data_IF_615342597368
#
_entry.id   IF_615342597368
#
_cell.length_a   1.000
_cell.length_b   1.000
_cell.length_c   1.000
_cell.angle_alpha   90.00
_cell.angle_beta   90.00
_cell.angle_gamma   90.00
#
_symmetry.space_group_name_H-M   'P 1'
#
loop_
_entity.id
_entity.type
_entity.pdbx_description
1 polymer ?
#
# COMPACT_ATOMS: atom_id res chain seq x y z
N UNK A 1 2.07 -9.77 3.20
CA UNK A 1 1.61 -9.96 4.60
C UNK A 1 1.72 -10.96 5.38
N UNK A 2 0.83 -12.37 4.80
CA UNK A 2 1.25 -13.19 5.81
C UNK A 2 2.69 -14.02 5.38
N UNK A 3 3.28 -13.77 4.62
CA UNK A 3 4.73 -14.33 4.61
C UNK A 3 5.68 -13.29 5.03
N UNK A 4 5.42 -12.48 5.61
CA UNK A 4 5.88 -11.22 5.86
C UNK A 4 5.63 -11.53 7.72
N UNK A 5 4.91 -12.36 8.06
CA UNK A 5 4.61 -12.23 9.74
C UNK A 5 3.60 -10.98 10.13
N UNK A 6 3.31 -10.72 9.80
CA UNK A 6 2.60 -8.99 9.23
C UNK A 6 0.94 -9.10 9.58
N UNK A 7 0.41 -10.21 9.08
CA UNK A 7 -0.67 -10.19 8.76
C UNK A 7 -1.57 -10.54 10.49
N UNK A 8 -2.92 -10.06 10.69
CA UNK A 8 -3.19 -9.84 11.47
C UNK A 8 -5.28 -10.23 11.00
N UNK A 9 -6.06 -11.03 11.53
CA UNK A 9 -7.51 -10.68 11.08
C UNK A 9 -8.03 -9.18 11.18
N UNK A 10 -7.98 -8.64 12.17
CA UNK A 10 -8.12 -7.11 12.81
C UNK A 10 -7.89 -6.49 11.83
N UNK A 11 -6.61 -6.78 10.63
CA UNK A 11 -5.95 -5.74 9.53
C UNK A 11 -7.06 -6.42 8.51
N UNK A 12 -7.91 -7.21 7.99
CA UNK A 12 -8.54 -6.92 7.00
C UNK A 12 -9.30 -6.12 6.34
N UNK A 13 -9.95 -5.00 7.12
CA UNK A 13 -10.88 -3.96 6.64
C UNK A 13 -9.72 -3.19 5.99
N UNK A 14 -8.89 -2.76 6.89
CA UNK A 14 -7.53 -1.65 6.11
C UNK A 14 -6.65 -2.46 4.69
N UNK A 15 -7.00 -3.75 4.77
CA UNK A 15 -6.49 -4.41 3.21
C UNK A 15 -7.28 -4.45 2.31
N UNK A 16 -8.57 -4.82 2.76
CA UNK A 16 -9.52 -4.51 1.41
C UNK A 16 -9.86 -2.95 0.89
N UNK A 17 -9.66 -1.93 1.80
CA UNK A 17 -9.79 -0.94 1.34
C UNK A 17 -8.36 -0.66 0.25
N UNK A 18 -6.99 -0.78 1.02
CA UNK A 18 -5.71 -0.76 0.34
C UNK A 18 -6.11 -1.74 -1.10
N UNK A 19 -6.97 -3.05 -0.83
CA UNK A 19 -6.93 -3.46 -2.18
C UNK A 19 -8.01 -2.68 -3.63
N UNK A 20 -9.26 -2.11 -2.81
CA UNK A 20 -10.32 -0.96 -3.66
C UNK A 20 -9.35 0.18 -4.37
N UNK A 21 -8.22 0.78 -3.61
CA UNK A 21 -7.68 1.66 -4.24
C UNK A 21 -6.72 1.22 -5.48
N UNK A 22 -6.13 0.44 -5.23
CA UNK A 22 -5.22 0.15 -6.53
C UNK A 22 -6.48 -0.02 -7.38
N UNK A 23 -7.37 -0.59 -7.25
CA UNK A 23 -8.66 -1.33 -8.24
C UNK A 23 -8.87 0.30 -9.04
N UNK A 24 -9.30 1.19 -8.19
CA UNK A 24 -9.77 2.64 -8.46
C UNK A 24 -8.44 3.82 -9.25
N UNK A 25 -7.53 3.13 -8.91
CA UNK A 25 -6.61 4.11 -9.26
C UNK A 25 -6.31 3.23 -10.97
N UNK A 26 -5.88 1.78 -10.99
CA UNK A 26 -6.27 1.55 -12.55
C UNK A 26 -7.19 1.77 -13.26
N UNK A 27 -8.34 1.70 -12.83
CA UNK A 27 -9.70 2.45 -13.38
C UNK A 27 -9.32 4.11 -14.16
N UNK A 28 -8.95 4.79 -13.08
CA UNK A 28 -8.89 6.18 -13.01
C UNK A 28 -7.55 6.56 -14.20
N UNK A 29 -6.44 5.99 -14.58
CA UNK A 29 -5.50 5.51 -15.35
C UNK A 29 -5.94 5.22 -16.62
N UNK A 30 -6.77 4.03 -16.52
CA UNK A 30 -7.65 3.81 -17.81
C UNK A 30 -8.42 4.98 -18.70
N UNK A 31 -9.26 5.54 -17.64
CA UNK A 31 -10.25 6.84 -18.17
C UNK A 31 -9.20 8.09 -18.40
N UNK A 32 -7.90 7.69 -17.91
CA UNK A 32 -6.84 9.37 -18.25
C UNK A 32 -6.58 9.06 -19.59
N UNK A 33 -6.29 7.41 -20.01
CA UNK A 33 -5.75 7.48 -21.31
C UNK A 33 -6.43 7.29 -22.00
N UNK A 34 -7.91 7.36 -21.82
CA UNK A 34 -8.89 7.79 -22.53
C UNK A 34 -9.47 9.40 -23.07
N UNK A 35 -9.19 9.56 -22.05
CA UNK A 35 -9.22 10.90 -22.29
C UNK A 35 -8.17 11.49 -23.61
N UNK A 36 -7.33 11.01 -24.02
CA UNK A 36 -5.61 11.23 -24.48
C UNK A 36 -5.37 12.15 -23.50
N UNK A 37 -4.61 11.82 -22.57
CA UNK A 37 -4.05 12.16 -21.53
C UNK A 37 -4.10 13.58 -21.39
N UNK A 38 -5.66 14.27 -21.40
CA UNK A 38 -5.96 15.39 -20.80
C UNK A 38 -5.13 15.98 -19.73
N UNK A 39 -4.70 16.85 -19.14
CA UNK A 39 -4.21 17.60 -17.96
C UNK A 39 -5.01 18.30 -17.51
N UNK A 40 -5.47 19.05 -18.56
CA UNK A 40 -6.30 20.85 -18.06
C UNK A 40 -7.65 20.14 -18.77
N UNK A 41 -8.31 21.48 -18.12
CA UNK A 41 -9.28 21.56 -18.86
C UNK A 41 -10.04 22.81 -18.77
N UNK A 42 -10.64 23.77 -19.84
CA UNK A 42 -10.94 24.45 -19.99
C UNK A 42 -12.46 25.28 -18.84
N UNK A 43 -12.17 26.27 -18.36
CA UNK A 43 -12.72 26.70 -17.59
C UNK A 43 -14.11 27.79 -18.07
N UNK A 44 -15.20 28.05 -17.78
CA UNK A 44 -15.78 28.79 -18.31
C UNK A 44 -15.66 30.64 -18.60
N UNK A 45 -14.82 30.70 -17.45
CA UNK A 45 -14.08 32.02 -18.01
C UNK A 45 -12.64 32.29 -18.97
N UNK A 46 -12.40 31.27 -19.49
CA UNK A 46 -11.56 31.13 -20.74
C UNK A 46 -10.21 30.97 -20.30
N UNK A 47 -9.76 30.91 -18.36
CA UNK A 47 -8.68 30.22 -17.99
C UNK A 47 -8.56 28.40 -18.00
N UNK A 48 -7.66 27.87 -18.01
CA UNK A 48 -7.46 26.58 -17.76
C UNK A 48 -7.13 25.90 -16.13
N UNK A 49 -7.57 24.94 -15.61
CA UNK A 49 -7.59 24.12 -14.83
C UNK A 49 -6.93 22.84 -14.94
N UNK A 50 -6.37 22.33 -13.42
CA UNK A 50 -6.14 21.15 -13.67
C UNK A 50 -7.10 19.77 -13.74
N UNK A 51 -7.19 18.81 -14.45
CA UNK A 51 -8.13 17.80 -14.78
C UNK A 51 -8.33 17.35 -13.56
N UNK A 52 -9.90 16.85 -12.83
CA UNK A 52 -10.29 16.37 -12.11
C UNK A 52 -9.65 15.12 -11.74
N UNK A 53 -9.42 14.23 -13.21
CA UNK A 53 -8.81 12.97 -13.12
C UNK A 53 -7.68 13.35 -12.33
N UNK A 54 -6.51 13.72 -13.38
CA UNK A 54 -4.91 13.98 -12.50
C UNK A 54 -5.39 14.69 -11.11
N UNK A 55 -6.21 15.36 -10.47
CA UNK A 55 -6.19 15.59 -9.06
C UNK A 55 -6.77 13.84 -8.16
N UNK A 56 -7.45 13.62 -9.23
CA UNK A 56 -7.58 11.96 -8.06
C UNK A 56 -6.42 11.25 -8.25
N UNK A 57 -5.91 11.09 -9.54
CA UNK A 57 -4.83 10.31 -9.49
C UNK A 57 -3.54 10.68 -8.62
N UNK A 58 -3.44 11.94 -8.82
CA UNK A 58 -2.22 12.62 -7.65
C UNK A 58 -3.13 12.04 -6.05
N UNK A 59 -3.73 11.96 -5.92
CA UNK A 59 -4.22 12.07 -4.25
C UNK A 59 -3.93 9.92 -3.90
N UNK A 60 -5.05 9.54 -5.15
CA UNK A 60 -5.23 7.70 -5.20
C UNK A 60 -3.05 7.56 -4.99
N UNK A 61 -2.19 8.09 -5.43
CA UNK A 61 -0.65 7.74 -5.54
C UNK A 61 -0.65 7.75 -4.00
N UNK A 62 -0.82 8.91 -3.24
CA UNK A 62 -0.22 9.58 -2.00
C UNK A 62 -1.18 8.27 -1.05
N UNK A 63 -2.43 8.21 -1.07
CA UNK A 63 -3.38 6.90 -0.46
C UNK A 63 -2.61 5.78 -0.30
N UNK A 64 -2.25 5.44 -2.02
CA UNK A 64 -1.81 4.51 -1.94
C UNK A 64 -0.35 3.96 -1.26
N UNK A 65 0.56 4.93 -1.26
CA UNK A 65 1.68 4.81 -0.83
C UNK A 65 1.51 4.79 0.42
N UNK A 66 0.39 5.45 1.19
CA UNK A 66 0.71 5.78 2.61
C UNK A 66 0.02 4.24 3.61
N UNK A 67 -0.78 3.57 2.48
CA UNK A 67 -1.46 2.66 2.97
C UNK A 67 -0.41 1.27 3.12
N UNK A 68 0.41 1.54 2.07
CA UNK A 68 1.54 0.00 1.61
C UNK A 68 2.35 0.09 2.56
N UNK A 69 2.66 1.78 3.26
CA UNK A 69 3.28 2.08 4.33
C UNK A 69 2.79 1.49 5.72
N UNK A 70 1.88 1.41 6.23
CA UNK A 70 0.58 0.93 7.35
C UNK A 70 0.77 -0.38 7.01
N UNK A 71 0.66 -1.18 5.91
CA UNK A 71 0.63 -2.21 5.76
C UNK A 71 2.11 -3.40 5.59
N UNK A 72 3.03 -2.29 5.56
CA UNK A 72 4.69 -2.94 5.41
C UNK A 72 4.38 -4.44 4.41
N UNK A 73 4.14 -2.96 2.73
CA UNK A 73 3.72 -3.55 1.51
C UNK A 73 4.88 -3.56 0.61
N UNK A 74 5.88 -2.38 1.02
CA UNK A 74 7.07 -1.53 0.70
C UNK A 74 8.48 -1.75 1.46
N UNK A 75 9.49 -1.71 0.82
CA UNK A 75 10.58 -2.06 1.62
C UNK A 75 11.44 -0.76 2.45
N UNK A 76 10.86 0.05 2.24
CA UNK A 76 10.62 1.07 3.39
C UNK A 76 9.93 0.49 4.93
N UNK A 77 8.63 0.26 4.66
CA UNK A 77 8.20 -0.29 5.56
C UNK A 77 8.70 -1.43 6.13
N UNK A 78 9.39 -2.78 5.52
CA UNK A 78 9.64 -3.74 6.24
C UNK A 78 10.74 -3.61 6.88
N UNK A 79 11.76 -2.62 6.53
CA UNK A 79 12.77 -2.67 7.29
C UNK A 79 12.86 -2.32 8.77
N UNK A 80 11.50 -1.89 9.64
CA UNK A 80 10.79 -1.53 10.96
C UNK A 80 10.47 -2.43 11.47
N UNK A 81 9.71 -3.16 10.93
CA UNK A 81 8.97 -4.54 11.06
C UNK A 81 9.75 -6.08 11.09
N UNK A 82 10.77 -6.17 10.13
CA UNK A 82 11.53 -7.41 10.00
C UNK A 82 12.23 -7.88 11.35
N UNK A 83 11.89 -7.75 12.68
CA UNK A 83 12.20 -8.56 13.81
C UNK A 83 12.10 -10.24 13.96
N UNK A 84 11.83 -10.74 12.77
CA UNK A 84 12.06 -11.98 12.58
C UNK A 84 13.29 -12.27 12.68
N UNK A 85 14.47 -12.13 13.13
CA UNK A 85 15.09 -13.42 13.66
C UNK A 85 14.60 -14.19 14.72
N UNK A 86 14.32 -15.08 13.91
CA UNK A 86 13.84 -16.04 14.89
C UNK A 86 15.24 -16.65 15.70
N UNK A 87 15.87 -15.84 16.85
CA UNK A 87 16.75 -16.50 17.55
C UNK A 87 16.28 -17.10 18.57
N UNK A 88 15.88 -18.40 18.15
CA UNK A 88 16.37 -19.43 19.10
C UNK A 88 17.14 -19.15 20.04
N UNK A 89 16.13 -19.14 21.25
CA UNK A 89 17.10 -18.81 22.44
C UNK A 89 18.15 -19.58 22.90
N UNK A 90 19.43 -19.60 22.92
CA UNK A 90 20.38 -20.44 24.04
C UNK A 90 19.55 -21.83 24.74
N UNK A 91 18.72 -20.91 25.78
CA UNK A 91 17.65 -21.39 26.42
C UNK A 91 16.94 -22.73 25.57
N UNK A 92 16.52 -22.37 24.29
CA UNK A 92 15.15 -23.38 23.95
C UNK A 92 16.03 -24.60 23.23
N UNK A 93 17.60 -24.71 22.95
CA UNK A 93 18.72 -25.23 22.44
C UNK A 93 18.92 -25.97 23.81
N UNK A 94 18.93 -25.70 24.77
CA UNK A 94 19.56 -26.36 26.39
C UNK A 94 18.10 -27.03 26.91
N UNK A 95 16.97 -26.73 26.45
CA UNK A 95 15.95 -26.89 27.09
C UNK A 95 15.34 -28.51 26.07
N UNK A 96 15.71 -28.13 24.96
CA UNK A 96 15.89 -29.82 24.40
C UNK A 96 16.78 -30.84 24.60
N UNK A 97 17.49 -30.37 24.75
CA UNK A 97 18.96 -31.34 25.71
C UNK A 97 18.62 -32.20 27.37
N UNK A 98 17.67 -31.39 27.41
CA UNK A 98 16.80 -31.95 28.86
C UNK A 98 16.25 -32.93 28.94
N UNK A 99 15.27 -33.34 27.90
CA UNK A 99 13.85 -34.02 27.86
C UNK A 99 14.32 -35.06 27.26
N UNK A 100 15.70 -35.73 27.11
CA UNK A 100 15.94 -36.86 26.32
C UNK A 100 16.41 -37.57 27.67
#
# INVERSE_FOLDING_TARGET
MKKLGTYKPQYESITNVYADLLVQYADANKKFAESDCAYETTTGAGGTKKSAIVATLESLRKDILAYSDRLCLNPKAVESVTTEQTKKSGLADILKNFDG
#
